data_IF_844113529847
#
_entry.id   IF_844113529847
#
_cell.length_a   1.000
_cell.length_b   1.000
_cell.length_c   1.000
_cell.angle_alpha   90.00
_cell.angle_beta   90.00
_cell.angle_gamma   90.00
#
_symmetry.space_group_name_H-M   'P 1'
#
loop_
_entity.id
_entity.type
_entity.pdbx_description
1 polymer ?
#
# COMPACT_ATOMS: atom_id res chain seq x y z
N UNK A 1 4.60 -18.46 33.90
CA UNK A 1 3.62 -19.99 33.40
C UNK A 1 2.16 -19.80 33.88
N UNK A 2 1.34 -20.10 33.29
CA UNK A 2 -0.03 -20.05 33.41
C UNK A 2 -0.26 -21.36 33.89
N UNK A 3 -0.90 -21.60 34.74
CA UNK A 3 -1.80 -22.97 35.02
C UNK A 3 -2.68 -23.39 33.87
N UNK A 4 -2.88 -24.28 33.33
CA UNK A 4 -3.81 -24.59 32.26
C UNK A 4 -4.67 -25.51 32.55
N UNK A 5 -5.96 -25.50 32.75
CA UNK A 5 -7.15 -25.88 33.73
C UNK A 5 -7.00 -27.50 33.04
N UNK A 6 -6.81 -28.42 34.32
CA UNK A 6 -6.83 -29.50 34.33
C UNK A 6 -7.34 -30.56 33.32
N UNK A 7 -8.83 -29.89 33.24
CA UNK A 7 -9.83 -30.20 31.81
C UNK A 7 -9.44 -30.29 30.73
N UNK A 8 -8.61 -29.19 29.97
CA UNK A 8 -8.18 -28.52 28.77
C UNK A 8 -7.21 -29.53 28.75
N UNK A 9 -6.22 -29.93 29.68
CA UNK A 9 -5.25 -30.94 29.61
C UNK A 9 -5.54 -31.92 29.21
N UNK A 10 -6.65 -32.92 29.70
CA UNK A 10 -7.32 -34.27 29.62
C UNK A 10 -8.12 -34.47 28.19
N UNK A 11 -8.49 -33.08 27.47
CA UNK A 11 -9.44 -33.00 26.53
C UNK A 11 -8.07 -32.94 25.25
N UNK A 12 -7.12 -32.55 26.12
CA UNK A 12 -5.41 -32.36 24.63
C UNK A 12 -4.44 -33.60 24.32
N UNK A 13 -4.74 -34.62 25.64
CA UNK A 13 -4.38 -35.84 25.83
C UNK A 13 -5.02 -37.01 25.35
N UNK A 14 -6.26 -36.64 25.00
CA UNK A 14 -7.60 -37.25 24.75
C UNK A 14 -7.50 -37.17 22.84
N UNK A 15 -7.32 -36.19 22.59
CA UNK A 15 -7.50 -35.83 21.00
C UNK A 15 -5.36 -35.82 20.69
N UNK A 16 -4.56 -36.29 21.69
CA UNK A 16 -3.30 -36.87 21.09
C UNK A 16 -3.20 -38.25 21.08
N UNK A 17 -3.63 -39.11 20.56
CA UNK A 17 -3.84 -40.40 19.95
C UNK A 17 -2.73 -40.63 19.72
N UNK A 18 -1.73 -41.14 20.17
CA UNK A 18 -0.24 -41.57 19.46
C UNK A 18 -0.22 -42.94 18.55
N UNK A 19 -1.51 -43.20 18.31
CA UNK A 19 -1.82 -44.11 17.39
C UNK A 19 -3.19 -44.02 16.86
N UNK A 20 -3.25 -43.51 15.75
CA UNK A 20 -4.32 -43.03 15.01
C UNK A 20 -4.81 -44.23 14.13
N UNK A 21 -6.35 -44.72 14.49
CA UNK A 21 -6.82 -45.96 13.69
C UNK A 21 -6.99 -45.59 12.24
N UNK A 22 -6.34 -46.26 11.64
CA UNK A 22 -6.62 -45.84 9.73
C UNK A 22 -7.78 -45.99 9.52
N UNK A 23 -8.10 -45.38 8.29
CA UNK A 23 -9.28 -44.92 8.00
C UNK A 23 -10.19 -46.45 7.68
N UNK A 24 -9.41 -47.37 7.28
CA UNK A 24 -10.04 -48.95 7.32
C UNK A 24 -11.18 -49.65 8.79
N UNK A 25 -10.66 -49.04 9.88
CA UNK A 25 -10.99 -49.31 10.80
C UNK A 25 -12.72 -48.83 11.42
N UNK A 26 -12.71 -47.69 10.67
CA UNK A 26 -14.40 -46.60 10.97
C UNK A 26 -15.20 -47.15 10.06
N UNK A 27 -15.19 -48.04 8.99
CA UNK A 27 -15.85 -48.74 8.03
C UNK A 27 -16.85 -50.03 9.02
N UNK A 28 -16.22 -50.86 9.82
CA UNK A 28 -16.73 -51.99 10.18
C UNK A 28 -17.10 -52.55 11.65
N UNK A 29 -17.43 -51.25 12.47
CA UNK A 29 -18.01 -51.27 13.92
C UNK A 29 -19.55 -51.04 13.64
N UNK A 30 -19.69 -52.05 13.65
CA UNK A 30 -21.56 -52.15 13.94
C UNK A 30 -21.63 -52.01 15.78
N UNK A 31 -22.67 -51.06 16.25
CA UNK A 31 -22.49 -51.19 17.19
C UNK A 31 -22.74 -49.66 18.01
N UNK A 32 -24.58 -48.87 18.51
CA UNK A 32 -25.09 -48.22 18.92
C UNK A 32 -25.22 -46.79 18.31
N UNK A 33 -26.85 -46.77 18.10
CA UNK A 33 -27.69 -45.67 18.33
C UNK A 33 -27.40 -44.96 19.11
N UNK A 34 -27.20 -43.21 19.02
CA UNK A 34 -27.83 -42.32 19.77
C UNK A 34 -26.67 -41.03 19.72
N UNK A 35 -26.12 -40.65 18.47
CA UNK A 35 -25.19 -39.69 18.77
C UNK A 35 -25.70 -39.41 17.05
N UNK A 36 -26.24 -39.47 16.29
CA UNK A 36 -26.65 -39.05 14.70
C UNK A 36 -26.80 -38.28 13.90
N UNK A 37 -27.83 -37.42 15.03
CA UNK A 37 -28.70 -36.41 14.21
C UNK A 37 -27.66 -35.43 13.92
N UNK A 38 -26.17 -34.95 14.42
CA UNK A 38 -25.69 -33.54 14.19
C UNK A 38 -24.35 -33.83 13.19
N UNK A 39 -23.95 -35.72 12.91
CA UNK A 39 -23.04 -35.73 11.92
C UNK A 39 -24.06 -35.90 10.68
N UNK A 40 -25.19 -36.20 10.31
CA UNK A 40 -25.98 -36.41 9.39
C UNK A 40 -26.16 -35.27 8.47
N UNK A 41 -26.28 -34.10 9.03
CA UNK A 41 -26.55 -32.74 8.89
C UNK A 41 -25.21 -32.05 7.95
N UNK A 42 -23.96 -32.10 8.21
CA UNK A 42 -22.83 -32.21 7.73
C UNK A 42 -22.52 -33.17 6.63
N UNK A 43 -22.77 -33.89 6.38
CA UNK A 43 -22.45 -34.98 5.50
C UNK A 43 -23.10 -34.81 4.62
N UNK A 44 -24.93 -34.22 4.81
CA UNK A 44 -25.92 -34.00 3.60
C UNK A 44 -25.75 -32.95 3.21
N UNK A 45 -24.71 -31.98 3.57
CA UNK A 45 -24.04 -30.84 2.51
C UNK A 45 -23.55 -30.91 1.54
N UNK A 46 -22.63 -32.22 1.07
CA UNK A 46 -21.35 -32.93 0.40
C UNK A 46 -22.27 -33.71 -0.69
N UNK A 47 -23.23 -34.24 -0.41
CA UNK A 47 -23.83 -35.13 -1.58
C UNK A 47 -25.10 -34.66 -2.13
N UNK A 48 -25.38 -33.58 -2.48
CA UNK A 48 -26.38 -33.03 -3.88
C UNK A 48 -25.82 -33.07 -4.75
N UNK A 49 -25.55 -34.45 -5.67
CA UNK A 49 -25.44 -34.22 -7.20
C UNK A 49 -26.55 -33.87 -7.96
N UNK A 50 -26.92 -32.84 -7.90
CA UNK A 50 -27.62 -32.05 -8.88
C UNK A 50 -27.34 -31.38 -9.74
N UNK A 51 -27.21 -31.77 -11.40
CA UNK A 51 -26.75 -30.75 -11.85
C UNK A 51 -28.17 -30.18 -12.45
N UNK A 52 -27.87 -29.33 -11.88
CA UNK A 52 -29.22 -27.47 -12.10
C UNK A 52 -28.16 -26.60 -11.65
N UNK A 53 -27.52 -25.52 -12.65
CA UNK A 53 -27.24 -24.21 -13.31
C UNK A 53 -26.24 -24.20 -11.42
N UNK A 54 -25.12 -23.96 -11.18
CA UNK A 54 -24.00 -23.15 -10.24
C UNK A 54 -25.72 -22.06 -9.90
N UNK A 55 -26.38 -22.65 -9.06
CA UNK A 55 -26.34 -21.09 -8.34
C UNK A 55 -25.15 -20.98 -7.30
N UNK A 56 -24.74 -20.04 -7.21
CA UNK A 56 -23.35 -19.73 -6.99
C UNK A 56 -23.64 -19.64 -5.73
N UNK A 57 -22.81 -20.34 -4.66
CA UNK A 57 -23.24 -20.21 -3.10
C UNK A 57 -22.26 -18.88 -3.09
N UNK A 58 -23.43 -17.53 -3.43
CA UNK A 58 -23.13 -16.29 -3.04
C UNK A 58 -23.07 -16.35 -1.40
N UNK A 59 -21.94 -16.00 -0.99
CA UNK A 59 -21.42 -16.26 0.91
C UNK A 59 -23.11 -15.77 1.48
N UNK A 60 -23.26 -15.94 2.19
CA UNK A 60 -24.48 -15.63 3.11
C UNK A 60 -24.28 -14.53 3.73
N UNK A 61 -23.38 -12.94 3.13
CA UNK A 61 -22.80 -11.54 3.62
C UNK A 61 -24.53 -10.87 3.81
N UNK A 62 -24.68 -10.33 4.27
CA UNK A 62 -26.12 -9.71 5.01
C UNK A 62 -26.26 -8.56 4.50
N UNK A 63 -27.40 -7.64 4.28
CA UNK A 63 -27.30 -6.96 3.17
C UNK A 63 -27.02 -5.41 4.65
N UNK A 64 -26.07 -5.25 4.14
CA UNK A 64 -25.49 -3.48 5.24
C UNK A 64 -25.89 -2.50 4.66
N UNK A 65 -26.15 -1.48 5.75
CA UNK A 65 -26.57 0.00 5.38
C UNK A 65 -25.65 0.19 4.34
N UNK A 66 -25.61 1.37 3.51
CA UNK A 66 -25.41 2.30 3.07
C UNK A 66 -24.01 3.50 3.38
N UNK A 67 -23.45 2.57 3.98
CA UNK A 67 -21.98 2.90 4.77
C UNK A 67 -21.45 3.65 3.46
N UNK A 68 -21.40 4.82 4.32
CA UNK A 68 -20.73 6.06 3.50
C UNK A 68 -19.11 6.21 3.69
N UNK A 69 -18.39 5.87 3.24
CA UNK A 69 -16.78 6.00 3.42
C UNK A 69 -16.24 7.59 3.33
N UNK A 70 -15.06 8.16 3.09
CA UNK A 70 -14.31 9.68 2.89
C UNK A 70 -12.62 9.06 2.92
N UNK A 71 -12.50 9.76 1.88
CA UNK A 71 -10.77 9.44 2.13
C UNK A 71 -10.27 10.97 2.04
N UNK A 72 -9.28 11.11 2.55
CA UNK A 72 -8.73 12.56 3.19
C UNK A 72 -7.37 12.14 2.27
N UNK A 73 -7.26 12.99 1.28
CA UNK A 73 -6.21 13.11 0.59
C UNK A 73 -4.98 14.53 0.36
N UNK A 74 -3.55 14.34 0.60
CA UNK A 74 -2.92 15.58 0.31
C UNK A 74 -2.86 16.14 -0.73
N UNK A 75 -3.16 15.62 -1.80
CA UNK A 75 -2.49 16.01 -3.55
C UNK A 75 -3.86 15.50 -4.31
N UNK A 76 -5.05 15.74 -4.03
CA UNK A 76 -6.30 15.21 -4.37
C UNK A 76 -6.38 15.63 -6.24
N UNK A 77 -5.30 16.04 -7.05
CA UNK A 77 -5.43 15.77 -8.49
C UNK A 77 -3.94 15.13 -8.79
N UNK A 78 -3.54 15.08 -8.17
CA UNK A 78 -2.11 14.15 -8.13
C UNK A 78 -2.12 12.58 -9.21
N UNK A 79 -2.10 12.80 -10.41
CA UNK A 79 -1.92 11.71 -11.24
C UNK A 79 -1.61 9.94 -10.46
N UNK A 80 -0.86 10.03 -9.48
CA UNK A 80 -0.46 8.96 -8.68
C UNK A 80 -1.30 8.28 -8.06
N UNK A 81 -2.84 9.11 -7.74
CA UNK A 81 -3.72 8.58 -7.06
C UNK A 81 -4.72 8.20 -7.75
N UNK A 82 -4.63 8.51 -8.93
CA UNK A 82 -5.83 7.76 -10.09
C UNK A 82 -6.14 6.38 -9.76
N UNK A 83 -5.26 5.50 -9.80
CA UNK A 83 -5.17 4.03 -9.65
C UNK A 83 -5.95 4.02 -8.23
N UNK A 84 -5.58 4.77 -7.12
CA UNK A 84 -6.06 4.70 -5.46
C UNK A 84 -7.52 4.58 -5.91
N UNK A 85 -8.15 5.98 -6.35
CA UNK A 85 -9.43 6.51 -6.40
C UNK A 85 -10.20 5.16 -7.66
N UNK A 86 -9.66 4.36 -8.51
CA UNK A 86 -10.30 3.25 -8.81
C UNK A 86 -10.31 2.15 -8.20
N UNK A 87 -9.07 1.78 -7.45
CA UNK A 87 -9.31 0.76 -6.65
C UNK A 87 -10.70 1.14 -4.75
N UNK A 88 -11.06 2.13 -4.95
CA UNK A 88 -11.60 2.69 -3.68
C UNK A 88 -13.17 2.18 -4.26
N UNK A 89 -12.94 3.13 -5.51
CA UNK A 89 -14.83 2.74 -6.31
C UNK A 89 -14.84 1.18 -7.18
N UNK A 90 -13.77 0.36 -7.07
CA UNK A 90 -13.97 -1.25 -7.53
C UNK A 90 -14.38 -1.65 -5.95
N UNK A 91 -13.60 -1.34 -4.75
CA UNK A 91 -14.20 -2.15 -3.71
C UNK A 91 -15.36 -2.07 -3.32
N UNK A 92 -15.77 -0.44 -3.29
CA UNK A 92 -17.05 0.05 -3.34
C UNK A 92 -18.32 -0.55 -4.08
N UNK A 93 -17.86 -0.74 -5.67
CA UNK A 93 -18.81 -1.71 -6.39
C UNK A 93 -19.02 -2.89 -6.05
N UNK A 94 -17.86 -3.92 -6.09
CA UNK A 94 -17.94 -4.92 -5.15
C UNK A 94 -18.72 -5.40 -4.26
N UNK A 95 -18.55 -4.72 -2.93
CA UNK A 95 -19.35 -4.67 -2.12
C UNK A 95 -20.64 -3.83 -1.90
N UNK A 96 -21.02 -3.61 -3.08
CA UNK A 96 -22.40 -2.62 -3.20
C UNK A 96 -22.69 -1.68 -2.18
N UNK A 97 -21.68 -0.63 -2.04
CA UNK A 97 -21.71 0.66 -1.53
C UNK A 97 -21.40 1.49 -2.13
N UNK A 98 -22.06 2.61 -1.30
CA UNK A 98 -21.90 4.21 -2.17
C UNK A 98 -20.16 4.40 -2.17
N UNK A 99 -20.32 4.78 -3.47
CA UNK A 99 -18.27 5.48 -3.66
C UNK A 99 -18.11 6.31 -2.49
N UNK A 100 -17.20 5.63 -2.22
CA UNK A 100 -16.23 6.87 -0.83
C UNK A 100 -16.12 8.24 -1.59
N UNK A 101 -16.43 9.42 -0.73
CA UNK A 101 -16.17 10.77 -1.14
C UNK A 101 -14.63 10.66 -0.62
N UNK A 102 -14.14 11.77 -1.76
CA UNK A 102 -12.49 11.65 -2.09
C UNK A 102 -12.45 13.52 -2.23
N UNK A 103 -11.39 13.65 -1.07
CA UNK A 103 -11.27 15.36 -0.96
C UNK A 103 -10.06 15.23 0.31
N UNK A 104 -9.71 16.65 0.32
CA UNK A 104 -8.82 17.27 1.33
C UNK A 104 -8.19 18.31 0.95
N UNK A 105 -6.65 17.77 0.20
CA UNK A 105 -5.83 19.23 -0.78
C UNK A 105 -5.30 18.60 -1.78
N UNK A 106 -5.27 19.85 -2.57
CA UNK A 106 -4.63 19.73 -3.59
C UNK A 106 -3.20 20.43 -3.61
N UNK A 107 -2.68 20.99 -2.73
CA UNK A 107 -1.25 21.27 -2.60
C UNK A 107 -0.60 20.85 -1.29
N UNK A 108 -0.93 19.47 -0.86
CA UNK A 108 -0.26 19.49 0.52
C UNK A 108 -0.69 20.52 1.94
N UNK A 109 -1.74 20.66 1.83
CA UNK A 109 -2.28 22.14 2.44
C UNK A 109 -2.73 21.24 4.09
N UNK A 110 -2.11 21.04 4.78
CA UNK A 110 -2.49 20.90 5.97
C UNK A 110 -3.75 20.79 6.84
N UNK A 111 -4.19 22.24 6.79
CA UNK A 111 -4.99 22.97 7.78
C UNK A 111 -6.27 22.41 6.79
N UNK A 112 -6.26 22.16 5.05
CA UNK A 112 -7.25 22.29 4.29
C UNK A 112 -7.72 20.72 4.81
N UNK A 113 -6.67 19.78 4.91
CA UNK A 113 -7.00 17.79 5.29
C UNK A 113 -7.77 17.99 6.41
N UNK A 114 -7.55 19.42 7.66
CA UNK A 114 -7.77 18.75 8.89
C UNK A 114 -9.41 19.18 8.49
N UNK A 115 -9.49 20.67 8.21
CA UNK A 115 -11.09 20.71 7.81
C UNK A 115 -11.82 19.79 7.05
N UNK A 116 -11.43 18.99 6.28
CA UNK A 116 -12.14 18.13 5.12
C UNK A 116 -12.17 16.81 6.15
N UNK A 117 -11.29 16.31 7.06
CA UNK A 117 -11.70 15.32 8.30
C UNK A 117 -12.77 15.40 8.85
N UNK A 118 -12.44 16.65 9.14
CA UNK A 118 -13.94 17.44 10.67
C UNK A 118 -15.23 17.33 9.90
N UNK A 119 -14.98 18.14 8.08
CA UNK A 119 -16.13 17.52 7.80
C UNK A 119 -16.83 16.36 7.52
N UNK A 120 -15.93 15.11 7.37
CA UNK A 120 -16.31 14.17 7.14
C UNK A 120 -16.84 12.96 8.33
N UNK A 121 -16.09 13.62 10.04
CA UNK A 121 -16.36 13.47 10.84
C UNK A 121 -18.02 14.21 11.27
N UNK A 122 -18.07 15.36 11.11
CA UNK A 122 -19.34 15.80 11.44
C UNK A 122 -20.04 14.82 11.02
N UNK A 123 -20.72 14.93 9.48
CA UNK A 123 -21.24 13.94 8.84
C UNK A 123 -21.61 12.61 9.33
N UNK A 124 -20.82 12.09 9.99
CA UNK A 124 -20.96 11.04 10.61
C UNK A 124 -20.78 9.56 9.64
N UNK A 125 -19.24 9.87 9.30
CA UNK A 125 -18.64 8.75 8.55
C UNK A 125 -18.91 7.55 8.87
N UNK A 126 -18.78 6.68 8.23
CA UNK A 126 -18.96 5.34 8.51
C UNK A 126 -17.53 5.12 8.47
N UNK A 127 -16.81 5.27 8.26
CA UNK A 127 -15.17 5.42 7.75
C UNK A 127 -14.24 6.46 7.39
N UNK A 128 -13.15 6.73 7.81
CA UNK A 128 -12.26 7.75 7.18
C UNK A 128 -10.52 7.14 6.85
N UNK A 129 -10.77 7.32 5.84
CA UNK A 129 -9.11 6.58 5.24
C UNK A 129 -8.46 8.47 4.95
N UNK A 130 -7.24 8.28 5.96
CA UNK A 130 -6.33 9.42 6.07
C UNK A 130 -4.96 9.60 5.38
N UNK A 131 -4.58 10.07 4.62
CA UNK A 131 -3.23 10.36 4.13
C UNK A 131 -2.49 11.42 5.36
N UNK A 132 -1.77 10.69 6.51
CA UNK A 132 -1.24 11.04 7.58
C UNK A 132 -0.25 12.43 7.13
N UNK A 133 0.04 13.12 6.12
CA UNK A 133 1.05 13.42 6.12
C UNK A 133 1.97 14.78 7.40
N UNK A 134 0.99 14.57 8.41
CA UNK A 134 1.78 15.10 9.47
C UNK A 134 1.71 14.50 10.56
N UNK A 135 2.81 14.76 11.29
CA UNK A 135 2.58 13.58 13.04
C UNK A 135 1.56 14.12 14.00
N UNK A 136 1.63 15.30 14.07
CA UNK A 136 0.64 16.02 15.15
C UNK A 136 -0.79 16.58 14.66
N UNK A 137 -0.76 17.02 13.22
CA UNK A 137 -2.03 17.88 12.89
C UNK A 137 -3.18 16.80 13.51
N UNK A 138 -3.44 15.62 12.90
CA UNK A 138 -4.25 14.76 12.91
C UNK A 138 -4.44 13.93 14.59
N UNK A 139 -3.85 14.33 15.08
CA UNK A 139 -3.63 13.19 16.61
C UNK A 139 -5.09 13.66 17.23
N UNK A 140 -5.56 14.70 17.54
CA UNK A 140 -6.92 15.15 18.40
C UNK A 140 -8.04 15.38 17.40
N UNK A 141 -7.55 15.42 15.71
CA UNK A 141 -9.24 14.72 15.09
C UNK A 141 -9.20 13.27 14.55
N UNK A 142 -8.19 12.76 14.62
CA UNK A 142 -8.56 10.82 14.78
C UNK A 142 -8.67 10.58 15.96
N UNK A 143 -7.98 11.31 17.10
CA UNK A 143 -8.81 10.77 18.52
C UNK A 143 -10.30 10.84 18.59
N UNK A 144 -10.85 11.83 18.18
CA UNK A 144 -11.95 12.98 18.39
C UNK A 144 -12.92 11.30 17.70
N UNK A 145 -13.01 10.93 16.28
CA UNK A 145 -13.36 10.73 15.04
C UNK A 145 -13.80 8.81 16.00
N UNK A 146 -12.75 8.28 16.39
CA UNK A 146 -12.40 7.07 17.04
C UNK A 146 -13.02 7.46 18.57
N UNK A 147 -12.94 8.21 19.39
CA UNK A 147 -14.08 8.24 20.71
C UNK A 147 -15.49 8.39 20.11
N UNK A 148 -15.82 9.06 18.98
CA UNK A 148 -17.04 9.09 18.44
C UNK A 148 -17.81 7.75 17.66
N UNK A 149 -17.13 6.74 17.92
CA UNK A 149 -17.10 5.39 16.89
C UNK A 149 -17.04 5.64 15.54
N UNK A 150 -16.05 6.18 15.18
CA UNK A 150 -16.06 6.50 13.74
C UNK A 150 -14.53 5.81 13.34
N UNK A 151 -14.68 4.54 12.89
CA UNK A 151 -13.47 3.81 12.58
C UNK A 151 -12.48 4.35 11.50
N UNK A 152 -11.20 4.85 11.48
CA UNK A 152 -10.01 5.52 10.93
C UNK A 152 -8.84 4.45 10.85
N UNK A 153 -8.58 4.60 9.54
CA UNK A 153 -7.14 4.17 8.81
C UNK A 153 -6.85 5.01 8.16
N UNK A 154 -5.08 4.72 8.43
CA UNK A 154 -4.37 5.42 7.37
C UNK A 154 -3.86 5.11 6.10
N UNK A 155 -4.28 5.65 5.19
CA UNK A 155 -3.13 5.26 3.81
C UNK A 155 -2.29 5.82 3.17
N UNK A 156 -1.23 5.29 2.29
CA UNK A 156 -0.79 5.82 1.62
C UNK A 156 0.92 6.84 2.38
N UNK A 157 0.27 7.61 3.72
CA UNK A 157 0.91 7.87 4.61
C UNK A 157 0.75 8.09 6.11
N UNK A 158 1.42 7.77 7.12
CA UNK A 158 1.32 7.38 8.24
C UNK A 158 1.83 8.03 9.27
N UNK A 159 2.29 8.94 9.05
CA UNK A 159 3.22 10.02 9.65
C UNK A 159 4.87 9.66 9.82
N UNK A 160 5.36 10.31 10.22
CA UNK A 160 6.83 10.03 10.29
C UNK A 160 7.25 9.22 11.26
N UNK A 161 8.28 8.14 10.34
CA UNK A 161 9.35 7.32 11.53
C UNK A 161 10.61 8.28 11.92
N UNK A 162 10.64 8.15 13.00
CA UNK A 162 11.74 8.37 13.53
C UNK A 162 13.00 7.16 14.59
N UNK A 163 13.92 6.89 13.43
CA UNK A 163 15.01 5.70 14.21
C UNK A 163 14.00 4.50 13.82
N UNK A 164 13.26 4.13 12.74
CA UNK A 164 12.65 3.10 12.27
C UNK A 164 11.31 2.51 13.35
N UNK A 165 10.83 3.55 13.88
CA UNK A 165 9.41 3.45 15.01
C UNK A 165 8.68 4.80 14.37
N UNK A 166 7.33 3.89 13.92
CA UNK A 166 6.38 5.03 13.46
C UNK A 166 5.81 6.21 15.10
N UNK A 167 6.23 6.75 14.64
CA UNK A 167 5.89 8.45 15.67
C UNK A 167 4.27 8.52 15.28
N UNK A 168 3.34 7.46 15.63
CA UNK A 168 2.48 7.64 15.46
C UNK A 168 1.56 8.42 16.45
N UNK A 169 1.01 9.77 15.92
CA UNK A 169 0.26 10.46 16.97
C UNK A 169 -0.88 10.26 16.94
N UNK A 170 -1.60 9.43 16.52
CA UNK A 170 -3.11 8.78 16.00
C UNK A 170 -3.27 7.41 16.72
N UNK A 171 -4.38 7.12 17.17
CA UNK A 171 -5.04 5.97 17.58
C UNK A 171 -5.64 4.98 16.33
N UNK A 172 -5.36 5.30 15.34
CA UNK A 172 -6.12 4.98 13.69
C UNK A 172 -6.11 3.01 14.40
N UNK A 173 -7.04 2.95 13.39
CA UNK A 173 -7.18 1.17 13.58
C UNK A 173 -6.34 0.50 12.78
N UNK A 174 -5.83 1.00 11.73
CA UNK A 174 -4.62 0.15 10.53
C UNK A 174 -4.08 1.29 9.84
N UNK A 175 -2.99 0.94 8.77
CA UNK A 175 -2.02 1.46 8.11
C UNK A 175 -2.67 0.91 6.49
N UNK A 176 -2.84 1.27 5.67
CA UNK A 176 -2.81 0.35 4.29
C UNK A 176 -1.60 1.18 3.53
N UNK A 177 -0.33 1.15 3.05
CA UNK A 177 0.53 1.86 2.29
C UNK A 177 2.11 1.40 2.29
N UNK A 178 2.63 1.77 1.91
CA UNK A 178 4.64 1.16 1.55
C UNK A 178 5.13 1.32 2.63
N UNK A 179 5.90 0.96 3.51
CA UNK A 179 6.57 0.63 4.20
C UNK A 179 8.03 1.99 3.92
N UNK A 180 7.39 3.38 3.97
CA UNK A 180 8.52 4.27 3.25
C UNK A 180 9.91 4.15 4.02
N UNK A 181 10.15 3.66 5.02
CA UNK A 181 11.75 3.99 5.28
C UNK A 181 12.35 3.25 4.44
N UNK A 182 11.86 1.35 4.35
CA UNK A 182 12.60 0.51 3.98
C UNK A 182 12.39 0.19 2.80
N UNK A 183 11.45 1.33 1.87
CA UNK A 183 11.56 1.60 0.45
C UNK A 183 12.42 2.31 -0.34
N UNK A 184 12.79 3.36 1.25
CA UNK A 184 14.12 3.97 1.04
C UNK A 184 15.52 3.35 1.21
N UNK A 185 15.55 2.31 2.10
CA UNK A 185 16.15 1.52 2.11
C UNK A 185 16.57 0.87 0.71
N UNK A 186 15.33 0.60 0.25
CA UNK A 186 15.44 -0.27 -1.31
C UNK A 186 16.24 0.16 -2.37
N UNK A 187 15.82 1.92 -2.18
CA UNK A 187 16.54 2.72 -3.28
C UNK A 187 18.15 2.62 -3.00
N UNK A 188 17.97 2.86 -1.73
CA UNK A 188 19.86 3.12 -1.29
C UNK A 188 20.57 2.23 -1.74
N UNK A 189 20.09 0.61 -1.79
CA UNK A 189 20.98 -0.55 -2.26
C UNK A 189 21.02 -0.44 -3.94
N UNK A 190 20.03 0.14 -4.76
CA UNK A 190 19.90 0.21 -6.01
C UNK A 190 20.82 1.24 -6.37
N UNK A 191 20.97 2.52 -5.67
CA UNK A 191 22.08 3.50 -5.50
C UNK A 191 23.36 2.99 -5.54
N UNK A 192 23.72 1.84 -4.35
CA UNK A 192 24.76 1.29 -4.40
C UNK A 192 25.69 0.52 -5.33
N UNK A 193 24.38 -0.31 -5.90
CA UNK A 193 24.71 -1.43 -7.39
C UNK A 193 25.10 -0.35 -8.14
N UNK A 194 24.61 0.73 -8.88
CA UNK A 194 24.54 1.37 -9.81
C UNK A 194 26.07 2.18 -9.95
N UNK A 195 25.96 2.82 -8.48
CA UNK A 195 27.52 3.62 -8.01
C UNK A 195 28.15 3.35 -6.92
N UNK A 196 28.97 2.10 -7.37
CA UNK A 196 29.88 1.81 -6.22
C UNK A 196 30.81 1.77 -5.69
N UNK A 197 31.18 3.36 -6.19
CA UNK A 197 32.31 4.10 -5.98
C UNK A 197 32.02 4.97 -5.19
N UNK A 198 30.60 5.38 -4.93
CA UNK A 198 30.00 6.74 -4.20
C UNK A 198 30.88 7.72 -4.84
N UNK A 199 29.75 9.16 -4.27
CA UNK A 199 30.15 10.27 -4.87
C UNK A 199 29.03 11.64 -4.65
N UNK A 200 29.03 12.95 -5.26
CA UNK A 200 27.85 13.37 -5.29
C UNK A 200 26.91 12.82 -6.40
N UNK A 201 25.43 12.92 -5.22
CA UNK A 201 24.39 12.51 -5.81
C UNK A 201 22.98 13.05 -5.63
N UNK A 202 22.24 13.75 -6.57
CA UNK A 202 21.05 14.48 -5.61
C UNK A 202 19.78 13.37 -5.71
N UNK A 203 18.98 13.76 -4.52
CA UNK A 203 17.80 13.25 -4.56
C UNK A 203 16.56 14.26 -4.30
N UNK A 204 15.89 14.29 -5.62
CA UNK A 204 14.53 15.14 -5.48
C UNK A 204 13.60 15.05 -4.42
N UNK A 205 12.76 15.80 -3.94
CA UNK A 205 12.20 15.74 -3.25
C UNK A 205 10.73 16.18 -3.05
N UNK A 206 9.62 16.31 -3.29
CA UNK A 206 8.64 17.32 -3.34
C UNK A 206 8.54 18.23 -2.22
N UNK A 207 8.03 17.73 -0.96
CA UNK A 207 7.87 18.68 0.25
C UNK A 207 9.11 17.90 1.36
N UNK A 208 10.34 18.46 1.26
CA UNK A 208 10.98 18.22 2.55
C UNK A 208 10.59 18.09 3.95
N UNK A 209 11.04 16.94 5.35
CA UNK A 209 10.04 16.95 6.29
C UNK A 209 9.12 16.07 6.67
N UNK A 210 7.74 16.12 5.18
CA UNK A 210 6.79 15.19 4.92
C UNK A 210 6.63 14.11 5.60
N UNK A 211 5.62 13.27 6.35
CA UNK A 211 5.83 12.09 6.50
C UNK A 211 5.76 10.68 5.47
N UNK A 212 5.04 11.22 4.36
CA UNK A 212 4.96 10.36 3.02
C UNK A 212 6.04 10.89 2.31
N UNK A 213 7.19 11.04 2.20
CA UNK A 213 8.34 11.43 1.46
C UNK A 213 9.70 10.75 2.10
N UNK A 214 9.35 11.89 2.96
CA UNK A 214 10.99 12.33 3.69
C UNK A 214 11.72 10.96 4.81
N UNK A 215 10.82 10.02 4.80
CA UNK A 215 11.14 8.50 5.06
C UNK A 215 11.98 7.73 4.45
N UNK A 216 11.48 7.80 3.06
CA UNK A 216 12.39 7.11 1.70
C UNK A 216 13.87 7.56 1.44
N UNK A 217 13.89 9.32 1.69
CA UNK A 217 15.68 10.03 1.53
C UNK A 217 16.08 9.29 3.10
N UNK A 218 15.49 9.73 4.15
CA UNK A 218 16.22 9.26 5.09
C UNK A 218 16.29 7.71 5.22
N UNK A 219 15.38 6.34 4.58
CA UNK A 219 15.89 5.06 4.44
C UNK A 219 17.09 5.03 3.48
N UNK A 220 17.03 6.11 2.58
CA UNK A 220 18.02 5.94 1.39
C UNK A 220 19.48 6.17 2.02
N UNK A 221 19.60 7.51 2.58
CA UNK A 221 20.43 7.92 3.29
C UNK A 221 21.09 7.33 4.19
N UNK A 222 20.53 6.36 5.18
CA UNK A 222 20.93 5.20 5.83
C UNK A 222 21.77 3.85 5.57
N UNK A 223 21.75 3.99 4.27
CA UNK A 223 22.29 3.11 3.15
C UNK A 223 23.45 3.05 2.89
N UNK A 224 23.66 4.62 2.55
CA UNK A 224 24.64 4.81 1.62
C UNK A 224 25.88 5.11 1.97
N UNK A 225 25.35 6.23 3.22
CA UNK A 225 26.65 5.75 4.38
C UNK A 225 27.84 7.55 4.00
N UNK A 226 29.20 7.45 4.29
CA UNK A 226 29.77 8.55 4.30
C UNK A 226 30.81 8.73 2.68
N UNK A 227 30.38 7.85 1.74
CA UNK A 227 31.24 7.78 0.73
C UNK A 227 30.32 8.44 -0.26
N UNK A 228 28.84 8.39 -0.14
CA UNK A 228 28.24 9.38 -0.93
C UNK A 228 27.54 10.28 -0.38
N UNK A 229 27.89 12.00 -0.73
CA UNK A 229 27.74 13.31 -0.71
C UNK A 229 26.43 13.26 -1.12
N UNK A 230 25.54 13.42 -0.25
CA UNK A 230 23.92 13.35 -0.92
C UNK A 230 23.46 14.80 -0.79
N UNK A 231 22.67 15.68 -1.54
CA UNK A 231 21.98 16.98 -1.70
C UNK A 231 20.58 16.86 -2.04
N UNK A 232 20.21 16.86 -1.11
CA UNK A 232 18.85 17.15 -0.71
C UNK A 232 17.71 18.17 -1.31
N UNK A 233 17.06 17.80 -2.40
CA UNK A 233 17.02 19.57 -3.12
C UNK A 233 15.05 19.47 -3.05
N UNK A 234 14.29 20.32 -2.99
CA UNK A 234 13.31 20.48 -3.11
C UNK A 234 12.38 20.70 -3.83
N UNK A 235 11.33 20.49 -4.48
CA UNK A 235 11.07 20.41 -5.81
C UNK A 235 10.06 21.28 -5.96
N UNK A 236 8.98 20.83 -4.85
CA UNK A 236 7.60 21.42 -4.75
C UNK A 236 6.40 20.30 -4.69
N UNK A 237 5.58 20.87 -4.16
CA UNK A 237 4.21 20.19 -4.45
C UNK A 237 3.33 20.29 -5.37
N UNK A 238 3.50 21.35 -6.28
CA UNK A 238 3.06 21.69 -7.57
C UNK A 238 3.51 21.34 -9.05
N UNK A 239 3.01 19.83 -9.22
CA UNK A 239 3.60 19.17 -10.89
C UNK A 239 4.27 20.10 -11.44
N UNK A 240 4.26 21.68 -12.22
CA UNK A 240 4.38 22.55 -13.26
C UNK A 240 5.86 23.03 -12.58
N UNK A 241 5.93 23.14 -11.08
CA UNK A 241 6.96 23.60 -10.47
C UNK A 241 8.52 22.45 -10.45
N UNK A 242 7.98 21.39 -10.47
CA UNK A 242 8.97 20.12 -10.05
C UNK A 242 10.16 20.59 -11.58
N UNK A 243 9.48 19.89 -12.53
CA UNK A 243 10.21 19.93 -13.67
C UNK A 243 11.52 21.02 -13.25
N UNK A 244 11.10 22.23 -13.48
CA UNK A 244 11.77 23.64 -13.63
C UNK A 244 12.55 23.70 -12.64
N UNK A 245 12.66 22.83 -10.94
CA UNK A 245 13.18 22.73 -9.97
C UNK A 245 14.96 21.60 -10.14
N UNK A 246 13.95 20.91 -10.89
CA UNK A 246 15.75 19.92 -11.10
C UNK A 246 16.28 20.06 -12.10
N UNK A 247 15.37 20.48 -13.37
CA UNK A 247 16.43 21.30 -14.63
C UNK A 247 17.34 22.74 -14.01
N UNK A 248 17.15 23.27 -13.40
CA UNK A 248 17.90 24.04 -12.47
C UNK A 248 19.12 23.61 -12.12
N UNK A 249 18.59 22.66 -11.12
CA UNK A 249 19.59 22.03 -10.53
C UNK A 249 20.87 21.35 -10.57
N UNK A 250 20.22 20.19 -11.69
CA UNK A 250 20.99 19.58 -13.02
C UNK A 250 22.26 20.01 -13.63
N UNK A 251 21.43 21.65 -14.37
CA UNK A 251 22.21 22.65 -15.42
C UNK A 251 23.27 23.14 -14.54
N UNK A 252 23.41 23.08 -13.28
CA UNK A 252 24.15 23.92 -12.34
C UNK A 252 25.28 23.14 -11.89
N UNK A 253 24.93 21.78 -12.07
CA UNK A 253 25.55 21.12 -10.92
C UNK A 253 26.28 19.68 -12.16
N UNK A 254 26.00 19.82 -13.01
CA UNK A 254 26.07 18.79 -13.63
C UNK A 254 27.64 17.94 -13.92
N UNK A 255 28.45 18.42 -13.81
CA UNK A 255 29.84 18.39 -14.07
C UNK A 255 30.38 16.90 -12.99
N UNK A 256 29.78 17.72 -11.65
CA UNK A 256 30.10 16.92 -10.68
C UNK A 256 29.47 16.18 -10.15
N UNK A 257 27.76 15.67 -10.60
CA UNK A 257 26.93 14.37 -10.25
C UNK A 257 26.95 13.25 -10.61
N UNK A 258 27.35 12.16 -9.82
CA UNK A 258 27.61 10.29 -10.07
C UNK A 258 26.29 9.62 -10.35
N UNK A 259 24.94 10.41 -9.79
CA UNK A 259 23.65 10.11 -9.91
C UNK A 259 22.76 11.34 -9.54
N UNK A 260 21.32 10.87 -10.28
CA UNK A 260 20.20 11.61 -10.09
C UNK A 260 19.04 10.52 -9.42
N UNK A 261 18.14 10.99 -8.42
CA UNK A 261 17.27 10.50 -7.94
C UNK A 261 16.47 11.13 -7.45
N UNK A 262 15.05 10.43 -7.37
CA UNK A 262 13.79 10.88 -6.67
C UNK A 262 12.90 10.14 -5.74
N UNK A 263 12.28 10.67 -4.68
CA UNK A 263 11.61 9.98 -3.77
C UNK A 263 9.98 9.93 -4.04
N UNK A 264 9.16 10.91 -4.47
CA UNK A 264 8.00 10.71 -5.00
C UNK A 264 7.74 10.68 -6.46
N UNK A 265 6.50 10.26 -6.97
CA UNK A 265 5.67 10.82 -8.50
C UNK A 265 6.34 11.60 -8.98
N UNK A 266 5.88 12.37 -8.52
CA UNK A 266 6.10 13.97 -9.17
C UNK A 266 7.84 13.59 -10.24
N UNK A 267 8.93 14.21 -8.88
CA UNK A 267 9.51 14.86 -9.28
C UNK A 267 10.68 13.50 -10.31
N UNK A 268 9.99 11.70 -9.81
CA UNK A 268 10.39 11.10 -10.56
C UNK A 268 10.11 11.20 -12.26
N UNK A 269 9.09 11.41 -12.54
CA UNK A 269 7.92 11.66 -13.43
C UNK A 269 9.00 12.34 -14.27
N UNK A 270 9.51 13.48 -13.88
CA UNK A 270 10.05 14.43 -14.13
C UNK A 270 11.59 14.28 -14.91
N UNK A 271 12.43 13.44 -13.89
CA UNK A 271 13.88 13.66 -13.78
C UNK A 271 14.04 12.93 -15.20
N UNK A 272 13.25 12.21 -15.89
CA UNK A 272 13.96 11.78 -17.25
C UNK A 272 13.98 13.23 -18.56
N UNK A 273 12.96 13.46 -18.86
CA UNK A 273 13.15 14.96 -18.96
C UNK A 273 14.02 16.40 -18.74
N UNK A 274 14.27 16.61 -16.96
CA UNK A 274 15.33 17.11 -16.74
C UNK A 274 16.50 16.78 -16.72
N UNK A 275 16.69 15.59 -16.86
CA UNK A 275 18.07 14.68 -17.22
C UNK A 275 18.54 14.81 -18.90
N UNK A 276 17.48 15.08 -19.81
CA UNK A 276 17.80 15.21 -20.74
C UNK A 276 18.06 16.64 -21.58
N UNK A 277 17.38 17.59 -20.76
CA UNK A 277 17.73 18.95 -21.19
C UNK A 277 19.27 19.55 -20.43
N UNK A 278 19.25 18.33 -19.34
CA UNK A 278 20.78 19.06 -18.39
C UNK A 278 22.32 18.10 -19.54
N UNK A 279 21.83 16.69 -20.27
CA UNK A 279 22.62 16.49 -21.43
C UNK A 279 23.37 15.22 -20.36
N UNK A 280 22.47 15.02 -19.62
CA UNK A 280 22.52 14.25 -18.30
C UNK A 280 22.43 12.38 -18.80
N UNK A 281 21.01 12.54 -19.94
CA UNK A 281 20.44 11.66 -19.47
C UNK A 281 21.15 10.10 -20.53
N UNK A 282 20.99 8.85 -20.01
CA UNK A 282 21.81 7.48 -20.14
C UNK A 282 23.52 7.69 -19.45
N UNK A 283 23.90 8.77 -19.15
CA UNK A 283 25.24 8.74 -18.61
C UNK A 283 25.21 9.34 -17.60
N UNK A 284 24.14 9.27 -16.60
CA UNK A 284 24.45 9.05 -15.10
C UNK A 284 23.25 8.06 -14.84
N UNK A 285 23.47 7.27 -13.63
CA UNK A 285 22.36 6.36 -13.04
C UNK A 285 21.37 7.38 -12.42
N UNK A 286 19.86 6.94 -12.96
CA UNK A 286 18.78 7.59 -12.35
C UNK A 286 17.62 6.57 -12.14
N UNK A 287 17.32 6.93 -11.19
CA UNK A 287 15.69 5.95 -10.79
C UNK A 287 15.00 6.77 -9.48
N UNK A 288 13.63 6.30 -8.99
CA UNK A 288 12.96 7.15 -7.75
C UNK A 288 12.13 6.15 -7.71
N UNK A 289 10.49 6.63 -7.55
CA UNK A 289 9.15 5.73 -7.41
C UNK A 289 8.64 6.22 -7.79
N UNK A 290 7.29 5.55 -8.25
CA UNK A 290 5.72 5.08 -8.70
C UNK A 290 5.94 4.96 -10.32
N UNK A 291 4.91 4.57 -10.77
CA UNK A 291 5.11 3.97 -12.28
C UNK A 291 4.23 4.90 -13.19
N UNK A 292 4.39 6.44 -12.88
CA UNK A 292 3.64 7.26 -14.11
C UNK A 292 4.25 6.93 -15.50
N UNK A 293 3.18 7.59 -16.22
CA UNK A 293 3.58 7.95 -17.80
C UNK A 293 4.83 7.63 -18.08
N UNK A 294 5.29 8.68 -17.78
CA UNK A 294 6.78 9.52 -18.52
C UNK A 294 7.41 8.91 -17.63
N UNK A 295 7.79 8.18 -16.23
CA UNK A 295 8.44 7.30 -15.54
C UNK A 295 8.79 6.20 -16.30
N UNK A 296 7.55 5.39 -16.56
CA UNK A 296 7.81 4.49 -17.55
C UNK A 296 8.37 4.42 -18.94
N UNK A 297 7.97 5.74 -19.82
CA UNK A 297 8.68 6.02 -21.03
C UNK A 297 10.35 6.85 -20.73
N UNK A 298 10.71 6.47 -19.68
CA UNK A 298 11.83 7.38 -19.50
C UNK A 298 12.70 5.96 -19.19
N UNK A 299 11.99 5.02 -18.28
CA UNK A 299 12.76 3.91 -18.18
C UNK A 299 13.02 2.76 -19.22
N UNK A 300 12.08 2.81 -20.50
CA UNK A 300 12.28 2.05 -21.76
C UNK A 300 13.30 3.00 -22.80
N UNK A 301 13.00 3.85 -22.15
CA UNK A 301 14.31 4.87 -22.73
C UNK A 301 16.00 4.46 -22.21
N UNK A 302 15.84 4.10 -21.42
CA UNK A 302 17.20 4.04 -20.56
C UNK A 302 17.61 5.21 -19.91
N UNK A 303 17.02 6.06 -19.83
CA UNK A 303 17.17 7.75 -19.34
C UNK A 303 17.12 7.41 -17.67
N UNK A 304 16.12 6.45 -17.21
CA UNK A 304 16.01 5.31 -15.82
C UNK A 304 16.52 4.42 -15.70
N UNK A 305 17.25 4.11 -14.97
CA UNK A 305 17.64 2.58 -14.39
C UNK A 305 16.22 1.91 -13.81
N UNK A 306 15.49 2.46 -12.77
CA UNK A 306 14.82 1.76 -12.09
C UNK A 306 13.71 2.55 -11.38
N UNK A 307 12.52 2.12 -11.12
CA UNK A 307 11.45 2.87 -10.14
C UNK A 307 10.99 1.89 -9.17
N UNK A 308 10.58 2.53 -8.10
CA UNK A 308 10.15 2.00 -7.06
C UNK A 308 8.58 1.96 -6.91
N UNK A 309 7.80 0.74 -7.41
CA UNK A 309 6.40 0.81 -6.92
C UNK A 309 5.98 0.40 -5.76
N UNK A 310 4.93 0.57 -5.18
CA UNK A 310 3.87 1.34 -3.98
C UNK A 310 2.30 0.34 -4.00
N UNK A 311 2.18 -0.19 -5.23
CA UNK A 311 0.64 -0.37 -5.72
C UNK A 311 -0.13 0.83 -5.01
N UNK A 312 -0.69 1.62 -5.38
CA UNK A 312 -1.21 2.42 -5.36
C UNK A 312 -3.05 2.37 -5.49
N UNK A 313 -3.07 1.14 -6.11
CA UNK A 313 -4.52 1.00 -5.99
C UNK A 313 -5.19 -0.05 -5.16
N UNK A 314 -4.32 -0.46 -4.42
CA UNK A 314 -4.77 -1.44 -3.13
C UNK A 314 -4.98 -0.40 -1.84
N UNK A 315 -3.95 0.77 -1.98
CA UNK A 315 -4.15 1.18 -1.24
C UNK A 315 -5.67 2.63 -0.97
N UNK A 316 -6.19 2.19 -2.27
CA UNK A 316 -7.67 2.38 -2.60
C UNK A 316 -8.48 1.80 -1.92
N UNK A 317 -8.43 0.15 -2.44
CA UNK A 317 -9.57 -1.08 -2.43
C UNK A 317 -9.19 -1.42 -0.83
N UNK A 318 -8.07 -1.76 -0.45
CA UNK A 318 -8.56 -2.12 0.63
C UNK A 318 -8.95 -1.56 2.22
N UNK A 319 -8.92 0.26 2.51
CA UNK A 319 -9.17 0.56 3.08
C UNK A 319 -11.00 0.56 3.48
N UNK A 320 -11.31 0.42 1.78
CA UNK A 320 -12.87 0.27 1.97
C UNK A 320 -13.41 -1.22 2.24
N UNK A 321 -12.54 -2.30 2.13
CA UNK A 321 -12.95 -3.57 2.44
C UNK A 321 -12.86 -3.75 4.10
N UNK A 322 -11.50 -2.97 4.54
CA UNK A 322 -11.49 -3.19 5.99
C UNK A 322 -12.14 -2.36 7.10
N UNK A 323 -13.06 -1.45 6.30
CA UNK A 323 -13.72 -0.74 6.80
C UNK A 323 -15.40 -1.53 6.91
N UNK A 324 -15.77 -1.98 5.76
CA UNK A 324 -16.81 -3.39 5.60
C UNK A 324 -16.69 -4.05 6.26
N UNK A 325 -15.18 -5.35 6.41
CA UNK A 325 -15.21 -5.87 7.59
C UNK A 325 -15.43 -5.81 8.83
N UNK A 326 -15.03 -4.44 9.23
CA UNK A 326 -15.00 -3.69 10.80
C UNK A 326 -16.42 -4.07 10.66
N UNK A 327 -17.35 -2.82 9.83
CA UNK A 327 -18.54 -2.29 10.48
C UNK A 327 -19.46 -3.70 10.73
N UNK A 328 -18.84 -5.01 9.37
CA UNK A 328 -20.22 -5.76 9.17
C UNK A 328 -20.19 -7.09 10.59
N UNK A 329 -18.69 -6.96 11.35
CA UNK A 329 -18.66 -7.74 12.27
C UNK A 329 -18.86 -6.69 13.66
N UNK A 330 -19.51 -5.46 13.41
CA UNK A 330 -19.48 -5.14 15.26
C UNK A 330 -18.23 -4.82 15.74
N UNK A 331 -17.18 -4.24 15.13
CA UNK A 331 -16.00 -3.94 15.55
C UNK A 331 -14.94 -5.18 15.96
N UNK A 332 -15.29 -6.41 15.82
CA UNK A 332 -14.32 -7.29 16.19
C UNK A 332 -13.42 -7.92 15.20
N UNK A 333 -13.54 -7.57 14.33
CA UNK A 333 -12.35 -8.02 13.21
C UNK A 333 -11.66 -6.62 13.23
N UNK A 334 -10.58 -6.47 13.47
CA UNK A 334 -9.60 -5.45 13.48
C UNK A 334 -8.72 -5.53 12.46
N UNK A 335 -8.98 -4.95 11.37
CA UNK A 335 -7.72 -4.77 9.99
C UNK A 335 -6.14 -4.97 10.69
N UNK A 336 -5.86 -5.38 9.74
CA UNK A 336 -3.67 -5.14 10.06
C UNK A 336 -3.30 -4.13 9.65
N UNK A 337 -1.88 -3.51 9.81
CA UNK A 337 -1.20 -2.99 8.98
C UNK A 337 -0.81 -3.64 7.85
N UNK A 338 -1.22 -3.31 6.81
CA UNK A 338 -0.90 -3.58 5.46
C UNK A 338 0.24 -3.14 4.62
N UNK A 339 1.31 -3.47 4.65
CA UNK A 339 2.40 -3.14 3.40
C UNK A 339 1.55 -3.41 1.68
N UNK A 340 2.20 -2.56 1.49
CA UNK A 340 1.19 -2.30 -0.28
C UNK A 340 2.44 -2.83 -1.23
N UNK A 341 3.31 -2.96 -0.65
CA UNK A 341 4.72 -3.91 -1.80
C UNK A 341 5.55 -3.18 -2.05
N UNK A 342 6.86 -3.62 -2.18
CA UNK A 342 7.71 -2.83 -3.20
C UNK A 342 7.89 -3.73 -3.87
N UNK A 343 7.65 -3.12 -4.96
CA UNK A 343 8.70 -4.02 -6.44
C UNK A 343 9.25 -2.83 -7.13
N UNK A 344 10.99 -3.35 -7.07
CA UNK A 344 11.58 -2.39 -8.06
C UNK A 344 11.50 -2.82 -9.91
N UNK A 345 11.01 -1.51 -10.02
CA UNK A 345 10.60 -1.74 -12.03
C UNK A 345 11.92 -1.81 -12.56
N UNK A 346 12.30 -2.49 -13.33
CA UNK A 346 13.12 -1.69 -14.83
C UNK A 346 12.44 -2.23 -15.93
N UNK A 347 13.88 -2.24 -16.61
CA UNK A 347 13.54 -2.62 -18.21
C UNK A 347 13.52 -3.72 -18.72
N UNK A 348 13.60 -4.92 -17.86
CA UNK A 348 13.76 -6.43 -18.32
C UNK A 348 12.54 -6.81 -17.40
N UNK A 349 11.58 -5.51 -16.33
CA UNK A 349 10.23 -6.16 -15.81
C UNK A 349 9.40 -5.50 -15.73
N UNK A 350 9.11 -4.35 -17.15
CA UNK A 350 8.51 -2.71 -16.98
C UNK A 350 7.03 -3.51 -18.15
N UNK A 351 7.22 -4.85 -18.71
CA UNK A 351 5.98 -4.83 -19.89
C UNK A 351 4.86 -4.79 -19.07
N UNK A 352 4.48 -5.73 -17.84
CA UNK A 352 2.94 -5.28 -17.22
C UNK A 352 2.38 -4.00 -16.87
N UNK A 353 3.87 -3.30 -16.45
CA UNK A 353 2.99 -1.99 -16.04
C UNK A 353 2.91 -0.99 -17.38
N UNK A 354 2.94 -1.58 -18.49
CA UNK A 354 2.61 -0.89 -20.03
C UNK A 354 1.25 -1.32 -20.33
N UNK A 355 0.98 -2.36 -20.00
CA UNK A 355 -0.10 -2.81 -21.01
C UNK A 355 -1.19 -2.53 -20.13
N UNK A 356 -2.13 -1.94 -19.04
CA UNK A 356 -3.22 -1.58 -18.86
C UNK A 356 -2.69 -0.65 -17.99
N UNK A 357 -3.74 0.28 -17.14
CA UNK A 357 -5.10 0.30 -17.28
C UNK A 357 -5.10 0.86 -15.87
N UNK A 358 -6.49 0.19 -14.92
CA UNK A 358 -6.68 0.88 -14.00
C UNK A 358 -5.31 0.70 -13.13
N UNK A 359 -4.65 -0.04 -12.57
CA UNK A 359 -3.46 -0.52 -11.63
C UNK A 359 -2.15 0.70 -12.30
N UNK A 360 -2.26 1.39 -13.36
CA UNK A 360 -1.11 2.23 -13.23
C UNK A 360 -2.01 3.58 -14.14
N UNK A 361 -3.11 3.58 -13.29
CA UNK A 361 -4.06 4.77 -13.72
C UNK A 361 -4.03 5.52 -15.00
N UNK A 362 -4.11 4.42 -16.21
CA UNK A 362 -4.34 4.53 -17.47
C UNK A 362 -5.74 4.43 -18.32
N UNK A 363 -6.47 3.95 -17.44
CA UNK A 363 -7.51 3.78 -18.17
C UNK A 363 -8.90 3.32 -17.08
N UNK A 364 -9.76 3.98 -17.02
CA UNK A 364 -10.85 3.36 -16.65
C UNK A 364 -11.71 1.86 -16.80
N UNK A 365 -11.00 1.48 -17.62
CA UNK A 365 -11.58 0.27 -18.22
C UNK A 365 -11.48 -0.74 -17.36
N UNK A 366 -11.98 -1.51 -16.74
CA UNK A 366 -11.79 -3.11 -16.27
C UNK A 366 -11.21 -4.28 -16.90
N UNK A 367 -9.99 -4.86 -17.03
CA UNK A 367 -9.83 -5.93 -17.40
C UNK A 367 -8.83 -6.76 -16.42
N UNK A 368 -9.33 -7.50 -16.67
CA UNK A 368 -8.29 -9.03 -16.14
C UNK A 368 -6.69 -8.82 -16.94
N UNK A 369 -5.45 -8.18 -16.35
CA UNK A 369 -4.23 -8.73 -16.40
C UNK A 369 -4.20 -10.30 -16.82
N UNK A 370 -3.68 -10.47 -17.98
CA UNK A 370 -2.99 -12.01 -17.86
C UNK A 370 -1.72 -12.23 -16.72
N UNK A 371 -2.04 -13.16 -16.56
CA UNK A 371 -1.08 -13.52 -14.87
C UNK A 371 0.43 -14.20 -16.26
N UNK A 372 1.55 -13.79 -15.98
CA UNK A 372 2.62 -14.51 -16.53
C UNK A 372 2.79 -16.13 -16.46
N UNK A 373 3.11 -16.30 -17.49
CA UNK A 373 3.21 -17.75 -17.26
C UNK A 373 4.63 -18.10 -16.76
N UNK A 374 4.54 -19.69 -15.87
CA UNK A 374 5.66 -19.68 -15.36
C UNK A 374 6.05 -19.60 -14.02
N UNK A 375 7.11 -19.79 -13.21
CA UNK A 375 7.36 -19.77 -11.43
C UNK A 375 7.13 -18.45 -11.32
N UNK A 376 6.11 -18.52 -10.24
CA UNK A 376 5.74 -17.40 -8.75
C UNK A 376 7.05 -17.03 -8.77
N UNK A 377 7.79 -15.52 -8.70
CA UNK A 377 8.86 -15.21 -7.90
C UNK A 377 8.62 -14.18 -6.55
N UNK A 378 8.25 -14.54 -5.74
CA UNK A 378 7.91 -14.24 -4.74
C UNK A 378 8.66 -12.42 -4.68
N UNK A 379 7.79 -11.12 -4.34
CA UNK A 379 8.62 -9.73 -3.68
C UNK A 379 9.72 -10.28 -2.94
N UNK A 380 10.54 -9.99 -3.05
CA UNK A 380 11.56 -9.80 -1.72
C UNK A 380 11.48 -9.52 -0.41
N UNK A 381 11.64 -10.59 0.23
CA UNK A 381 10.95 -10.37 1.38
C UNK A 381 11.74 -8.99 2.46
N UNK A 382 10.81 -8.00 2.79
CA UNK A 382 10.99 -6.82 3.58
C UNK A 382 11.43 -7.53 4.90
N UNK A 383 12.98 -8.51 5.39
CA UNK A 383 13.10 -8.47 6.32
C UNK A 383 13.55 -7.80 6.90
N UNK A 384 12.58 -7.43 8.19
CA UNK A 384 12.48 -6.14 9.43
C UNK A 384 13.74 -7.41 9.93
N UNK A 385 15.02 -7.61 10.39
CA UNK A 385 15.79 -7.69 10.88
C UNK A 385 15.85 -6.74 12.07
#
# INVERSE_FOLDING_TARGET
MRDVDPKVEEAIETLNMKDGPTRRKLLTGTGLVSATAAASALLAACSSTNTSAASSAAGNFPKTPAWQFWFVNHVTSNPFFTPTQYGLADAAALLHLPTPKWGGSANSVVPQMVSYFNTAAAAKASGIALAAISNTAFTTPVMNAMNAGIPVITYNADGTFVNDKPVIGTNRLAYVGQALFLSGQAMGQQIKTLIPGGGDIVIFIATPGTGNIQPRYDGAASVLGSSYKLHEVATGAATAGELNAEKAYLLANKSNLKGAFAVDAGSTSDLGQALAAAGLAGKIPAGGFDTLGPTLTAIKAGQLNFSIFQDPYLQGFLPVLYFYLYNISGGVLAPPDTDTGLTVVNKDNIAPFTTTSRYQGTSSAQKVVPRPTGPIKAPPATTST
#
